data_IF_989767227484
#
_entry.id   IF_989767227484
#
_cell.length_a   1.000
_cell.length_b   1.000
_cell.length_c   1.000
_cell.angle_alpha   90.00
_cell.angle_beta   90.00
_cell.angle_gamma   90.00
#
_symmetry.space_group_name_H-M   'P 1'
#
loop_
_entity.id
_entity.type
_entity.pdbx_description
1 polymer ?
#
# COMPACT_ATOMS: atom_id res chain seq x y z
N UNK A 1 11.41 -5.03 6.84
CA UNK A 1 12.22 -3.79 5.84
C UNK A 1 12.33 -3.51 4.27
N UNK A 2 12.60 -2.68 3.60
CA UNK A 2 12.60 -2.33 2.39
C UNK A 2 13.10 -3.12 1.55
N UNK A 3 14.46 -4.01 2.41
CA UNK A 3 15.48 -4.89 1.38
C UNK A 3 14.30 -6.39 1.41
N UNK A 4 13.88 -6.73 2.36
CA UNK A 4 13.16 -7.96 1.77
C UNK A 4 11.83 -7.59 1.50
N UNK A 5 11.33 -6.17 1.61
CA UNK A 5 10.29 -6.01 -0.03
C UNK A 5 11.29 -6.42 -1.02
N UNK A 6 11.86 -5.73 -1.23
CA UNK A 6 12.39 -5.65 -2.93
C UNK A 6 12.84 -7.15 -2.98
N UNK A 7 13.19 -7.59 -2.37
CA UNK A 7 13.64 -9.57 -2.42
C UNK A 7 12.21 -9.80 -3.18
N UNK A 8 11.12 -9.98 -2.12
CA UNK A 8 9.87 -10.16 -3.09
C UNK A 8 9.54 -9.77 -4.30
N UNK A 9 9.75 -8.56 -4.14
CA UNK A 9 9.38 -8.37 -5.61
C UNK A 9 10.21 -8.81 -6.79
N UNK A 10 11.21 -9.05 -6.69
CA UNK A 10 12.12 -9.61 -7.90
C UNK A 10 11.90 -11.04 -7.50
N UNK A 11 11.06 -12.22 -6.75
CA UNK A 11 10.19 -13.38 -6.61
C UNK A 11 9.52 -13.40 -7.19
N UNK A 12 8.71 -12.26 -7.93
CA UNK A 12 7.32 -11.91 -7.73
C UNK A 12 7.16 -12.18 -9.74
N UNK A 13 6.01 -12.65 -9.65
CA UNK A 13 5.57 -12.58 -11.34
C UNK A 13 5.83 -10.66 -12.19
N UNK A 14 5.76 -9.90 -11.10
CA UNK A 14 5.43 -8.63 -11.62
C UNK A 14 6.61 -7.86 -11.38
N UNK A 15 7.91 -8.05 -11.68
CA UNK A 15 9.12 -7.50 -11.03
C UNK A 15 9.10 -5.95 -11.02
N UNK A 16 8.55 -5.62 -12.41
CA UNK A 16 9.13 -3.88 -12.56
C UNK A 16 7.46 -3.34 -11.63
N UNK A 17 6.57 -3.87 -12.21
CA UNK A 17 5.43 -2.96 -11.01
C UNK A 17 5.65 -3.06 -9.75
N UNK A 18 6.42 -4.23 -8.85
CA UNK A 18 6.44 -4.56 -7.79
C UNK A 18 7.70 -3.50 -7.31
N UNK A 19 8.80 -3.70 -8.02
CA UNK A 19 9.79 -2.40 -7.91
C UNK A 19 9.17 -0.62 -7.94
N UNK A 20 8.63 -0.74 -8.71
CA UNK A 20 7.63 0.45 -9.01
C UNK A 20 6.59 0.89 -7.55
N UNK A 21 6.09 0.16 -7.47
CA UNK A 21 5.32 0.32 -5.97
C UNK A 21 6.66 0.77 -4.71
N UNK A 22 7.27 -0.18 -4.90
CA UNK A 22 8.47 0.33 -3.47
C UNK A 22 9.01 1.47 -3.73
N UNK A 23 9.28 2.33 -4.52
CA UNK A 23 9.68 3.39 -5.23
C UNK A 23 8.84 4.04 -4.41
N UNK A 24 7.38 3.98 -4.94
CA UNK A 24 6.34 4.87 -4.58
C UNK A 24 6.70 4.96 -2.88
N UNK A 25 6.65 4.32 -2.32
CA UNK A 25 6.36 3.82 -0.97
C UNK A 25 7.59 4.56 -0.29
N UNK A 26 9.27 4.48 -0.48
CA UNK A 26 10.11 4.94 -0.09
C UNK A 26 9.74 6.62 -0.32
N UNK A 27 8.86 7.12 -1.21
CA UNK A 27 8.86 8.55 -1.45
C UNK A 27 7.51 8.94 -0.35
N UNK A 28 6.80 8.16 0.15
CA UNK A 28 5.44 8.24 0.72
C UNK A 28 6.80 8.67 2.17
N UNK A 29 7.23 7.67 2.31
CA UNK A 29 7.85 7.69 4.00
C UNK A 29 8.32 8.68 4.34
N UNK A 30 9.36 9.80 3.31
CA UNK A 30 9.69 10.88 3.73
C UNK A 30 8.93 12.06 3.60
N UNK A 31 7.81 11.88 3.26
CA UNK A 31 6.77 13.20 3.15
C UNK A 31 5.29 12.05 4.32
N UNK A 32 5.09 11.53 4.76
CA UNK A 32 4.24 11.04 5.48
C UNK A 32 5.09 10.75 7.45
N UNK A 33 4.74 10.84 8.55
CA UNK A 33 5.03 10.61 9.73
C UNK A 33 5.34 8.74 9.36
N UNK A 34 6.45 8.40 10.16
CA UNK A 34 6.22 7.13 9.42
C UNK A 34 5.21 6.53 10.52
N UNK A 35 5.90 6.67 11.97
CA UNK A 35 4.90 6.19 13.45
C UNK A 35 3.30 6.31 12.68
N UNK A 36 2.79 7.38 12.41
CA UNK A 36 1.36 7.02 11.90
C UNK A 36 1.00 6.24 11.39
N UNK A 37 1.65 6.15 10.28
CA UNK A 37 1.62 5.03 8.79
C UNK A 37 1.88 3.21 9.40
N UNK A 38 2.38 3.60 10.56
CA UNK A 38 2.98 2.55 11.43
C UNK A 38 1.62 1.47 11.96
N UNK A 39 1.01 2.52 13.07
CA UNK A 39 0.07 2.31 13.85
C UNK A 39 -1.45 2.29 12.70
N UNK A 40 -1.81 2.42 11.69
CA UNK A 40 -2.67 2.90 10.49
C UNK A 40 -2.61 1.37 9.82
N UNK A 41 -1.28 0.84 10.01
CA UNK A 41 -1.18 -0.42 9.18
C UNK A 41 -1.72 -1.67 10.29
N UNK A 42 -1.36 -1.38 11.45
CA UNK A 42 -1.58 -2.42 12.29
C UNK A 42 -3.13 -2.94 12.75
N UNK A 43 -3.63 -1.37 13.16
CA UNK A 43 -5.36 -1.37 13.35
C UNK A 43 -5.75 -1.83 12.01
N UNK A 44 -5.67 -1.33 10.50
CA UNK A 44 -6.01 -2.08 9.52
C UNK A 44 -6.10 -3.41 9.26
N UNK A 45 -5.09 -4.25 9.60
CA UNK A 45 -4.63 -5.32 9.30
C UNK A 45 -5.37 -6.09 10.11
N UNK A 46 -5.28 -5.77 11.54
CA UNK A 46 -6.53 -6.60 12.21
C UNK A 46 -7.74 -6.21 12.31
N UNK A 47 -8.48 -5.13 11.68
CA UNK A 47 -9.91 -5.02 11.29
C UNK A 47 -9.82 -6.19 9.71
N UNK A 48 -8.85 -5.29 8.91
CA UNK A 48 -9.20 -7.18 7.71
C UNK A 48 -9.21 -8.39 8.09
N UNK A 49 -8.46 -8.58 8.90
CA UNK A 49 -8.24 -10.00 9.39
C UNK A 49 -9.63 -10.84 9.98
N UNK A 50 -9.81 -9.66 11.12
CA UNK A 50 -11.55 -9.75 11.54
C UNK A 50 -12.72 -10.20 10.31
N UNK A 51 -12.79 -9.60 9.32
CA UNK A 51 -13.58 -9.82 8.52
C UNK A 51 -13.15 -10.98 7.49
N UNK A 52 -12.07 -11.56 7.71
CA UNK A 52 -11.65 -12.52 7.12
C UNK A 52 -10.95 -11.74 5.32
N UNK A 53 -10.82 -10.62 5.44
CA UNK A 53 -10.50 -10.17 4.27
C UNK A 53 -8.70 -10.61 3.86
N UNK A 54 -8.61 -10.93 3.04
CA UNK A 54 -6.95 -10.91 2.93
C UNK A 54 -6.49 -10.03 2.10
N UNK A 55 -5.27 -9.20 2.64
CA UNK A 55 -4.65 -7.71 1.53
C UNK A 55 -3.28 -8.10 1.60
N UNK A 56 -2.61 -7.95 0.61
CA UNK A 56 -0.84 -8.41 0.58
C UNK A 56 -0.45 -7.46 2.07
N UNK A 57 0.52 -8.00 2.24
CA UNK A 57 1.30 -7.02 3.29
C UNK A 57 1.57 -5.49 2.60
N UNK A 58 2.22 -5.53 1.58
CA UNK A 58 2.70 -4.58 0.48
C UNK A 58 1.88 -3.58 -0.02
N UNK A 59 0.75 -4.01 -0.08
CA UNK A 59 -0.51 -3.05 -0.70
C UNK A 59 -1.18 -2.29 0.51
N UNK A 60 -0.92 -2.67 1.47
CA UNK A 60 -1.66 -2.47 3.36
C UNK A 60 -0.65 -1.48 3.57
N UNK A 61 0.59 -1.70 3.35
CA UNK A 61 1.76 -0.78 3.50
C UNK A 61 1.70 0.59 3.16
N UNK A 62 1.44 0.48 1.74
CA UNK A 62 1.33 1.22 0.67
C UNK A 62 0.01 1.98 1.00
N UNK A 63 -0.96 1.90 0.91
CA UNK A 63 -2.48 2.05 1.29
C UNK A 63 -2.54 2.79 2.79
N UNK A 64 -1.83 2.73 3.70
CA UNK A 64 -1.69 2.95 4.96
C UNK A 64 -1.33 3.86 5.25
N UNK A 65 -0.02 4.54 4.69
CA UNK A 65 1.14 5.69 4.00
C UNK A 65 -0.04 6.61 3.66
N UNK A 66 -0.49 6.21 2.74
CA UNK A 66 -1.29 7.55 1.64
C UNK A 66 -2.51 7.77 2.58
N UNK A 67 -3.15 6.68 3.27
CA UNK A 67 -4.64 7.02 4.14
C UNK A 67 -4.06 8.07 5.18
N UNK A 68 -2.68 7.82 5.75
CA UNK A 68 -2.23 8.41 6.63
C UNK A 68 -1.84 9.52 7.06
N UNK A 69 -1.50 9.63 5.74
CA UNK A 69 -1.17 11.52 4.75
C UNK A 69 -2.12 12.32 4.38
N UNK A 70 -2.96 11.78 3.90
CA UNK A 70 -4.24 12.48 3.50
C UNK A 70 -4.30 12.18 2.16
N UNK A 71 -3.66 11.34 1.43
CA UNK A 71 -2.98 11.37 0.54
C UNK A 71 -3.73 10.39 -0.75
N UNK A 72 -3.97 11.08 -2.22
CA UNK A 72 -4.54 10.19 -3.42
C UNK A 72 -3.54 8.99 -3.48
N UNK A 73 -4.22 7.85 -3.50
CA UNK A 73 -3.76 6.88 -4.23
C UNK A 73 -3.85 6.83 -5.71
N UNK A 74 -3.08 6.68 -6.59
CA UNK A 74 -3.23 6.37 -7.55
C UNK A 74 -2.82 5.22 -8.34
N UNK A 75 -3.68 4.50 -8.92
CA UNK A 75 -3.27 3.22 -9.51
C UNK A 75 -4.55 2.48 -10.27
N UNK A 76 -3.91 1.56 -11.20
CA UNK A 76 -5.25 0.69 -11.60
C UNK A 76 -5.11 -0.27 -11.53
N UNK A 77 -4.70 -0.52 -9.99
CA UNK A 77 -5.05 -1.99 -8.84
C UNK A 77 -6.40 -1.73 -8.05
N UNK A 78 -7.14 -1.01 -8.47
CA UNK A 78 -8.24 -0.50 -7.60
C UNK A 78 -8.75 -1.42 -6.72
N UNK A 79 -8.87 -2.95 -7.17
CA UNK A 79 -9.91 -3.77 -6.53
C UNK A 79 -8.56 -4.34 -5.17
N UNK A 80 -6.86 -4.30 -5.36
CA UNK A 80 -6.16 -4.64 -4.49
C UNK A 80 -6.21 -3.18 -2.83
N UNK A 81 -6.96 -2.08 -3.04
CA UNK A 81 -6.63 -0.98 -2.21
C UNK A 81 -8.48 -0.87 -1.95
N UNK A 82 -9.40 -1.33 -2.58
CA UNK A 82 -11.19 -1.15 -2.48
C UNK A 82 -11.31 -1.31 -0.99
N UNK A 83 -10.41 -2.23 -0.11
CA UNK A 83 -11.06 -2.70 0.95
C UNK A 83 -10.33 -1.70 2.32
N UNK A 84 -9.26 -0.97 1.97
CA UNK A 84 -8.92 -0.17 3.07
C UNK A 84 -9.80 1.30 3.13
N UNK A 85 -9.85 1.18 4.79
CA UNK A 85 -10.99 2.33 4.79
C UNK A 85 -10.10 3.94 4.72
N UNK A 86 -11.16 4.29 4.43
CA UNK A 86 -10.59 6.18 4.38
C UNK A 86 -9.60 5.75 3.38
N UNK A 87 -9.43 5.08 2.33
CA UNK A 87 -8.57 5.74 1.16
C UNK A 87 -8.98 6.06 0.47
N UNK A 88 -8.14 7.00 -0.08
CA UNK A 88 -8.93 7.97 -1.16
C UNK A 88 -7.82 7.41 -3.04
N UNK A 89 -9.00 7.08 -3.48
CA UNK A 89 -8.29 6.66 -4.89
C UNK A 89 -8.86 7.06 -6.15
N UNK A 90 -7.70 7.18 -7.11
CA UNK A 90 -8.45 7.37 -8.19
C UNK A 90 -7.42 6.37 -9.10
N UNK A 91 -8.18 6.51 -10.09
CA UNK A 91 -7.60 5.28 -11.11
C UNK A 91 -7.55 6.60 -12.56
N UNK A 92 -6.46 6.68 -13.00
CA UNK A 92 -6.25 7.82 -13.85
C UNK A 92 -5.97 7.09 -15.57
N UNK A 93 -6.02 5.49 -15.51
CA UNK A 93 -5.55 5.01 -16.84
C UNK A 93 -7.24 4.52 -17.46
N UNK A 94 -6.92 4.92 -18.85
CA UNK A 94 -8.05 4.85 -19.80
C UNK A 94 -8.03 3.86 -20.21
N UNK A 95 -9.44 3.01 -20.55
CA UNK A 95 -9.25 1.89 -20.94
C UNK A 95 -10.37 2.06 -22.18
#
# INVERSE_FOLDING_TARGET
TIAELKYGAYKSDRIKENLDLIDRFIRLINIVPFTDSIEFYAQEKNRLRSLGVSIEDFDLLIGSAACSGNLILVTDNVKHFANIKGLAIENWVKR
#
